data_IF_549113956375
#
_entry.id   IF_549113956375
#
_cell.length_a   1.000
_cell.length_b   1.000
_cell.length_c   1.000
_cell.angle_alpha   90.00
_cell.angle_beta   90.00
_cell.angle_gamma   90.00
#
_symmetry.space_group_name_H-M   'P 1'
#
loop_
_entity.id
_entity.type
_entity.pdbx_description
1 polymer ?
#
# COMPACT_ATOMS: atom_id res chain seq x y z
N UNK A 1 -11.18 -15.36 18.05
CA UNK A 1 -9.76 -14.57 18.36
C UNK A 1 -9.98 -13.35 17.92
N UNK A 2 -8.55 -12.67 18.27
CA UNK A 2 -8.79 -11.32 17.42
C UNK A 2 -7.13 -11.22 17.00
N UNK A 3 -7.43 -10.85 15.45
CA UNK A 3 -6.30 -11.24 14.44
C UNK A 3 -5.89 -9.38 15.08
N UNK A 4 -4.28 -8.73 14.45
CA UNK A 4 -3.61 -7.74 14.64
C UNK A 4 -3.67 -7.42 12.82
N UNK A 5 -3.64 -5.64 13.08
CA UNK A 5 -4.15 -5.78 11.73
C UNK A 5 -2.48 -5.44 10.52
N UNK A 6 -2.75 -6.28 9.60
CA UNK A 6 -1.93 -6.70 8.75
C UNK A 6 -1.28 -5.51 8.17
N UNK A 7 -1.85 -4.24 7.99
CA UNK A 7 -1.87 -2.83 7.43
C UNK A 7 -0.78 -2.41 8.53
N UNK A 8 -0.59 -2.00 9.64
CA UNK A 8 0.85 -1.72 10.42
C UNK A 8 2.03 -2.13 9.96
N UNK A 9 3.25 -1.84 10.02
CA UNK A 9 4.72 -1.80 9.21
C UNK A 9 5.27 -3.52 10.53
N UNK A 10 4.67 -3.27 11.60
CA UNK A 10 5.29 -4.69 12.83
C UNK A 10 4.56 -5.49 11.64
N UNK A 11 3.19 -5.79 11.25
CA UNK A 11 2.42 -6.69 11.21
C UNK A 11 2.85 -7.31 10.18
N UNK A 12 2.78 -6.41 8.90
CA UNK A 12 3.33 -6.98 7.69
C UNK A 12 4.40 -7.27 7.41
N UNK A 13 5.70 -6.93 8.26
CA UNK A 13 6.99 -7.53 8.49
C UNK A 13 6.87 -8.87 9.17
N UNK A 14 6.21 -9.04 9.96
CA UNK A 14 5.92 -10.34 10.93
C UNK A 14 5.43 -11.54 9.66
N UNK A 15 4.50 -10.83 9.21
CA UNK A 15 3.88 -12.04 8.13
C UNK A 15 4.39 -12.46 6.70
N UNK A 16 5.14 -11.17 5.65
CA UNK A 16 5.75 -10.91 4.34
C UNK A 16 7.12 -11.14 4.73
N UNK A 17 7.87 -10.50 5.56
CA UNK A 17 9.18 -10.56 6.00
C UNK A 17 9.72 -11.79 6.63
N UNK A 18 8.80 -13.00 6.91
CA UNK A 18 9.25 -14.21 7.97
C UNK A 18 10.24 -15.04 7.03
N UNK A 19 11.49 -14.99 7.74
CA UNK A 19 11.77 -16.10 7.07
C UNK A 19 11.35 -17.79 7.36
N UNK A 20 10.78 -18.08 8.03
CA UNK A 20 10.45 -19.25 8.60
C UNK A 20 8.44 -19.28 7.22
N UNK A 21 8.20 -18.27 6.99
CA UNK A 21 7.29 -18.21 5.88
C UNK A 21 6.90 -17.88 4.97
N UNK A 22 8.17 -17.89 4.18
CA UNK A 22 8.17 -17.51 2.64
C UNK A 22 7.32 -18.07 1.65
N UNK A 23 6.36 -19.25 2.15
CA UNK A 23 5.23 -19.63 1.03
C UNK A 23 4.31 -18.51 0.99
N UNK A 24 3.85 -17.98 2.35
CA UNK A 24 3.13 -16.31 2.50
C UNK A 24 3.24 -15.59 1.49
N UNK A 25 4.71 -15.37 1.74
CA UNK A 25 5.11 -14.08 0.26
C UNK A 25 5.49 -14.37 -1.08
N UNK A 26 5.91 -15.62 -1.01
CA UNK A 26 6.15 -16.48 -2.45
C UNK A 26 4.41 -16.21 -3.11
N UNK A 27 3.52 -16.81 -2.35
CA UNK A 27 1.76 -16.93 -2.89
C UNK A 27 1.36 -15.59 -3.13
N UNK A 28 1.59 -14.64 -2.34
CA UNK A 28 1.70 -13.13 -2.57
C UNK A 28 1.91 -12.81 -3.83
N UNK A 29 3.14 -12.59 -3.79
CA UNK A 29 4.07 -12.51 -5.23
C UNK A 29 3.54 -13.38 -6.63
N UNK A 30 3.40 -14.21 -6.44
CA UNK A 30 2.83 -14.93 -7.70
C UNK A 30 1.31 -14.44 -8.04
N UNK A 31 0.76 -14.20 -6.79
CA UNK A 31 -0.82 -13.47 -7.54
C UNK A 31 -0.79 -12.30 -7.65
N UNK A 32 0.05 -11.53 -7.35
CA UNK A 32 0.37 -10.00 -7.69
C UNK A 32 0.52 -10.28 -9.63
N UNK A 33 1.77 -10.79 -9.62
CA UNK A 33 2.30 -10.77 -10.89
C UNK A 33 1.17 -11.74 -11.24
N UNK A 34 0.13 -12.06 -11.62
CA UNK A 34 -0.36 -13.07 -12.08
C UNK A 34 -0.02 -14.38 -13.00
N UNK A 35 1.14 -14.74 -11.96
CA UNK A 35 1.72 -16.23 -12.84
C UNK A 35 1.28 -17.14 -13.08
N UNK A 36 1.21 -18.43 -13.68
CA UNK A 36 0.76 -19.95 -13.68
C UNK A 36 1.94 -20.61 -13.23
N UNK A 37 1.89 -21.65 -13.24
CA UNK A 37 2.74 -22.70 -12.66
C UNK A 37 3.75 -23.34 -12.91
N UNK A 38 4.20 -22.76 -14.54
CA UNK A 38 5.00 -22.76 -15.31
C UNK A 38 6.52 -21.80 -15.09
N UNK A 39 5.48 -20.51 -14.89
CA UNK A 39 6.47 -19.23 -14.64
C UNK A 39 6.28 -18.91 -12.78
N UNK A 40 5.69 -19.98 -12.32
CA UNK A 40 5.71 -19.31 -10.46
C UNK A 40 7.14 -19.03 -9.81
N UNK A 41 6.99 -18.02 -8.97
CA UNK A 41 8.08 -18.31 -8.12
C UNK A 41 7.49 -19.45 -7.14
N UNK A 42 9.31 -19.85 -7.29
CA UNK A 42 8.80 -21.31 -6.06
C UNK A 42 9.90 -21.00 -5.15
N UNK A 43 10.40 -20.06 -4.97
CA UNK A 43 11.80 -19.95 -4.13
C UNK A 43 12.00 -18.08 -3.80
N UNK A 44 12.13 -17.70 -2.55
CA UNK A 44 13.25 -16.30 -2.37
C UNK A 44 13.65 -16.17 -1.30
N UNK A 45 14.63 -15.47 -1.39
CA UNK A 45 15.89 -14.91 -0.43
C UNK A 45 15.71 -13.98 0.13
N UNK A 46 15.11 -13.62 1.44
CA UNK A 46 14.74 -12.25 1.92
C UNK A 46 15.86 -11.41 2.21
N UNK A 47 15.96 -10.58 1.88
CA UNK A 47 17.15 -9.26 1.78
C UNK A 47 17.13 -8.44 2.83
N UNK A 48 18.48 -7.53 3.17
CA UNK A 48 17.94 -6.71 4.00
C UNK A 48 17.17 -5.36 3.53
N UNK A 49 16.22 -4.99 4.60
CA UNK A 49 15.26 -4.15 3.70
C UNK A 49 15.87 -2.33 4.09
N UNK A 50 17.14 -2.38 4.68
CA UNK A 50 17.63 -0.94 4.65
C UNK A 50 18.66 -0.85 3.18
N UNK A 51 18.23 0.01 2.79
CA UNK A 51 18.95 0.29 1.28
C UNK A 51 19.94 1.83 1.67
N UNK A 52 21.20 1.18 1.97
CA UNK A 52 22.21 2.05 2.42
C UNK A 52 22.62 3.13 1.03
N UNK A 53 23.00 4.09 1.47
CA UNK A 53 23.18 5.16 0.42
C UNK A 53 24.90 4.51 -0.02
N UNK A 54 24.88 5.10 -1.06
CA UNK A 54 26.42 4.75 -1.89
C UNK A 54 27.46 5.64 -1.53
N UNK A 55 26.75 6.75 -1.30
CA UNK A 55 27.46 8.46 -1.07
C UNK A 55 26.79 8.89 0.58
N UNK A 56 27.44 9.52 1.40
CA UNK A 56 27.09 9.82 2.66
C UNK A 56 25.93 10.87 2.68
N UNK A 57 25.95 11.41 1.64
CA UNK A 57 25.18 12.77 1.64
C UNK A 57 23.92 12.30 0.72
N UNK A 58 23.79 10.92 0.28
CA UNK A 58 22.10 10.26 -0.28
C UNK A 58 21.54 10.32 0.59
N UNK A 59 20.00 10.27 0.35
CA UNK A 59 19.08 9.68 1.18
C UNK A 59 18.89 8.49 1.74
N UNK A 60 18.62 7.92 3.18
CA UNK A 60 18.98 6.75 3.20
C UNK A 60 17.42 5.98 2.76
N UNK A 61 17.11 5.09 2.72
CA UNK A 61 15.63 4.27 2.33
C UNK A 61 15.29 3.35 3.21
N UNK A 62 14.10 2.91 3.53
CA UNK A 62 13.59 1.57 4.50
C UNK A 62 12.84 1.10 3.02
N UNK A 63 12.35 -0.16 3.19
CA UNK A 63 11.16 -0.80 2.65
C UNK A 63 10.89 -1.52 3.54
N UNK A 64 9.37 -2.18 3.24
CA UNK A 64 9.38 -2.96 4.32
C UNK A 64 9.41 -4.49 4.31
N UNK A 65 9.11 -4.93 3.01
CA UNK A 65 10.19 -6.31 2.67
C UNK A 65 10.77 -6.46 1.45
N UNK A 66 11.66 -6.70 1.76
CA UNK A 66 13.43 -6.84 0.17
C UNK A 66 13.52 -8.63 0.10
N UNK A 67 12.97 -8.65 -0.88
CA UNK A 67 13.47 -10.15 -1.73
C UNK A 67 13.68 -10.22 -3.07
N UNK A 68 14.70 -11.67 -3.27
CA UNK A 68 15.16 -11.74 -4.21
C UNK A 68 14.77 -13.53 -5.28
N UNK A 69 14.30 -13.54 -6.03
CA UNK A 69 13.60 -14.83 -6.26
C UNK A 69 15.19 -15.61 -7.16
N UNK A 70 14.70 -16.91 -7.63
CA UNK A 70 15.89 -17.53 -7.98
C UNK A 70 16.65 -17.31 -9.72
N UNK A 71 15.68 -16.31 -10.18
CA UNK A 71 16.17 -15.93 -11.28
C UNK A 71 17.03 -14.66 -11.26
N UNK A 72 17.24 -14.09 -9.81
CA UNK A 72 17.38 -12.40 -9.67
C UNK A 72 16.95 -11.43 -9.70
N UNK A 73 15.62 -11.58 -10.09
CA UNK A 73 14.56 -10.56 -10.04
C UNK A 73 14.71 -9.76 -8.40
N UNK A 74 14.69 -8.83 -8.35
CA UNK A 74 14.34 -8.29 -6.92
C UNK A 74 12.86 -7.87 -6.80
N UNK A 75 12.16 -7.90 -5.92
CA UNK A 75 10.95 -7.06 -5.23
C UNK A 75 11.40 -5.89 -3.93
N UNK A 76 10.61 -5.36 -3.79
CA UNK A 76 10.71 -4.36 -3.00
C UNK A 76 8.84 -4.24 -2.80
N UNK A 77 8.62 -4.70 -1.63
CA UNK A 77 7.33 -5.03 -1.12
C UNK A 77 7.08 -3.30 0.05
N UNK A 78 5.97 -2.31 -0.28
CA UNK A 78 5.58 -1.56 0.72
C UNK A 78 3.91 -1.65 1.28
N UNK A 79 3.97 -1.85 2.52
CA UNK A 79 2.43 -1.21 2.91
C UNK A 79 2.37 0.08 3.27
N UNK A 80 1.32 1.12 3.08
CA UNK A 80 1.47 2.39 3.26
C UNK A 80 -0.41 2.82 3.63
N UNK A 81 -0.42 3.24 4.65
CA UNK A 81 -1.75 3.41 5.19
C UNK A 81 -2.35 4.73 4.65
N UNK A 82 -0.88 5.45 4.32
CA UNK A 82 -1.55 7.07 4.45
C UNK A 82 -0.99 7.92 3.23
N UNK A 83 -1.85 8.79 2.37
CA UNK A 83 -0.93 9.43 1.25
C UNK A 83 0.00 10.09 1.54
N UNK A 84 0.98 10.34 1.55
CA UNK A 84 2.05 11.63 1.72
C UNK A 84 2.58 12.40 0.42
N UNK A 85 2.84 14.12 0.52
CA UNK A 85 3.18 14.53 -0.89
C UNK A 85 4.73 14.07 -1.21
N UNK A 86 4.69 13.95 -2.55
CA UNK A 86 5.82 13.30 -3.25
C UNK A 86 5.83 11.56 -2.69
N UNK A 87 4.73 10.95 -2.51
CA UNK A 87 4.47 9.48 -3.02
C UNK A 87 4.87 8.73 -3.71
N UNK A 88 4.57 9.24 -5.07
CA UNK A 88 5.07 8.47 -6.27
C UNK A 88 6.77 8.60 -6.99
N UNK A 89 6.99 9.72 -6.47
CA UNK A 89 8.25 9.97 -6.54
C UNK A 89 9.21 9.22 -5.67
N UNK A 90 8.82 9.04 -4.87
CA UNK A 90 9.19 7.72 -3.24
C UNK A 90 8.99 6.36 -3.80
N UNK A 91 8.34 5.85 -4.49
CA UNK A 91 8.07 4.81 -5.16
C UNK A 91 8.90 4.62 -6.33
N UNK A 92 9.34 5.19 -7.07
CA UNK A 92 10.19 5.16 -7.99
C UNK A 92 11.16 5.71 -7.41
N UNK A 93 11.86 6.32 -6.64
CA UNK A 93 13.24 6.78 -6.09
C UNK A 93 13.28 4.97 -5.42
N UNK A 94 13.29 4.65 -4.43
CA UNK A 94 12.85 3.34 -4.19
C UNK A 94 13.36 1.96 -4.94
N UNK A 95 12.70 1.74 -5.84
CA UNK A 95 12.94 0.84 -7.05
C UNK A 95 13.94 1.05 -7.61
N UNK A 96 14.38 2.46 -8.19
CA UNK A 96 15.58 2.45 -8.91
C UNK A 96 16.72 3.00 -8.09
N UNK A 97 16.72 2.48 -6.42
CA UNK A 97 18.04 2.88 -5.26
C UNK A 97 18.08 1.21 -5.34
N UNK A 98 16.74 0.30 -5.50
CA UNK A 98 16.98 -1.15 -5.17
C UNK A 98 17.89 -1.79 -6.92
N UNK A 99 17.63 -1.30 -7.86
CA UNK A 99 17.92 -1.42 -9.03
C UNK A 99 19.70 -1.17 -8.94
N UNK A 100 20.21 0.14 -8.96
CA UNK A 100 21.56 0.71 -9.37
C UNK A 100 21.99 0.16 -7.67
N UNK A 101 21.56 -0.08 -6.29
CA UNK A 101 22.03 -1.57 -5.56
C UNK A 101 22.63 -2.63 -5.94
N UNK A 102 22.11 -2.95 -7.16
CA UNK A 102 23.17 -4.47 -7.52
C UNK A 102 24.11 -4.23 -8.03
N UNK A 103 24.84 -3.27 -8.51
CA UNK A 103 26.08 -2.89 -8.59
C UNK A 103 27.08 -2.37 -8.06
N UNK A 104 28.41 -2.74 -8.36
CA UNK A 104 29.43 -1.87 -7.20
C UNK A 104 30.10 -1.59 -8.09
N UNK A 105 31.52 -1.05 -8.22
CA UNK A 105 32.08 -0.22 -8.95
C UNK A 105 33.28 -1.57 -9.79
N UNK A 106 32.99 -1.06 -10.73
CA UNK A 106 33.45 -1.91 -11.80
C UNK A 106 33.04 -3.23 -12.51
N UNK A 107 31.58 -3.58 -11.80
CA UNK A 107 30.85 -4.47 -12.11
C UNK A 107 30.19 -4.18 -13.66
N UNK A 108 29.57 -5.33 -14.09
CA UNK A 108 28.90 -5.04 -15.39
C UNK A 108 27.92 -4.73 -15.91
N UNK A 109 26.93 -4.29 -16.68
CA UNK A 109 25.59 -4.10 -16.26
C UNK A 109 24.95 -5.33 -16.71
N UNK A 110 25.05 -6.53 -17.47
CA UNK A 110 23.97 -7.41 -17.77
C UNK A 110 24.00 -8.43 -16.71
N UNK A 111 24.83 -7.80 -15.56
CA UNK A 111 24.80 -8.62 -13.94
C UNK A 111 23.49 -7.69 -13.06
N UNK A 112 22.73 -6.67 -13.61
CA UNK A 112 21.41 -6.05 -13.40
C UNK A 112 20.51 -6.99 -13.37
N UNK A 113 20.10 -6.97 -12.58
CA UNK A 113 18.32 -7.76 -12.49
C UNK A 113 17.15 -6.82 -12.51
N UNK A 114 16.15 -7.53 -12.78
CA UNK A 114 14.70 -7.17 -13.23
C UNK A 114 15.01 -6.00 -11.59
N UNK A 115 13.35 -5.32 -11.57
CA UNK A 115 13.46 -4.66 -9.69
C UNK A 115 11.58 -5.04 -10.24
N UNK A 116 10.82 -5.13 -9.63
CA UNK A 116 9.88 -5.17 -9.31
C UNK A 116 9.09 -4.64 -7.74
N UNK A 117 8.57 -3.19 -8.08
CA UNK A 117 8.09 -2.05 -6.58
C UNK A 117 6.62 -2.96 -6.49
N UNK A 118 6.39 -3.10 -5.48
CA UNK A 118 4.81 -3.50 -5.38
C UNK A 118 4.39 -2.41 -4.34
N UNK A 119 3.49 -1.43 -4.02
CA UNK A 119 2.58 -1.02 -3.49
C UNK A 119 1.52 -1.14 -3.13
N UNK A 120 1.48 -1.27 -1.90
CA UNK A 120 0.01 -2.00 -1.59
C UNK A 120 -0.62 -0.61 -0.10
N UNK A 121 -1.46 -0.05 -0.74
CA UNK A 121 -2.08 1.00 0.04
C UNK A 121 -3.42 1.32 0.28
N UNK A 122 -3.67 1.97 1.37
CA UNK A 122 -4.74 1.69 2.45
C UNK A 122 -5.47 2.95 1.67
N UNK A 123 -4.76 3.89 0.37
CA UNK A 123 -5.71 5.07 -0.04
C UNK A 123 -5.88 4.96 -1.56
N UNK A 124 -6.58 5.66 -2.02
CA UNK A 124 -6.62 5.92 -4.15
C UNK A 124 -5.72 6.70 -3.95
N UNK A 125 -4.88 6.65 -5.52
CA UNK A 125 -4.22 7.33 -5.77
C UNK A 125 -4.18 7.56 -7.40
N UNK A 126 -4.80 6.81 -8.09
CA UNK A 126 -5.17 6.81 -9.52
C UNK A 126 -6.98 6.83 -9.52
N UNK A 127 -7.52 7.72 -10.08
CA UNK A 127 -8.92 8.26 -10.04
C UNK A 127 -9.20 7.84 -11.13
N UNK A 128 -8.50 7.70 -12.77
CA UNK A 128 -8.93 7.47 -14.10
C UNK A 128 -9.53 5.89 -14.05
N UNK A 129 -9.16 5.00 -13.08
CA UNK A 129 -9.97 3.86 -13.31
C UNK A 129 -10.48 3.21 -11.74
N UNK A 130 -11.14 1.94 -11.81
CA UNK A 130 -11.80 1.59 -10.71
C UNK A 130 -10.95 0.26 -9.96
N UNK A 131 -10.35 -0.11 -11.07
CA UNK A 131 -9.55 -1.69 -10.80
C UNK A 131 -8.46 -1.37 -9.37
N UNK A 132 -8.56 -2.57 -8.89
CA UNK A 132 -7.77 -1.83 -7.01
C UNK A 132 -5.90 -2.67 -7.57
N UNK A 133 -6.14 -3.36 -8.83
CA UNK A 133 -4.72 -3.74 -9.50
C UNK A 133 -4.16 -3.36 -10.33
N UNK A 134 -3.05 -2.26 -10.24
CA UNK A 134 -2.30 -1.80 -11.75
C UNK A 134 -1.32 -1.93 -11.81
N UNK A 135 -0.74 -2.34 -13.32
CA UNK A 135 1.10 -2.64 -13.38
C UNK A 135 1.50 -1.09 -14.48
N UNK A 136 2.50 -0.76 -13.87
CA UNK A 136 2.92 0.51 -14.27
C UNK A 136 4.65 -0.11 -14.80
N UNK A 137 4.54 0.14 -16.23
CA UNK A 137 5.90 -0.17 -16.85
C UNK A 137 6.26 0.82 -18.33
N UNK A 138 7.80 0.93 -18.58
CA UNK A 138 8.00 1.82 -19.45
C UNK A 138 7.62 1.15 -21.11
N UNK A 139 6.99 1.94 -21.63
CA UNK A 139 6.48 1.47 -23.33
C UNK A 139 6.75 2.48 -24.22
N UNK A 140 7.14 1.69 -25.32
CA UNK A 140 7.76 2.95 -26.54
C UNK A 140 6.52 3.55 -26.53
N UNK A 141 6.29 4.85 -27.09
CA UNK A 141 5.20 5.57 -27.00
C UNK A 141 4.06 5.12 -28.52
N UNK A 142 4.79 5.05 -29.66
CA UNK A 142 3.99 4.73 -30.63
C UNK A 142 3.64 3.45 -30.95
N UNK A 143 4.23 2.23 -30.72
CA UNK A 143 4.07 0.49 -31.01
C UNK A 143 3.48 -0.03 -29.63
N UNK A 144 3.50 0.67 -29.02
CA UNK A 144 3.34 0.39 -27.34
C UNK A 144 4.18 -0.95 -26.85
N UNK A 145 5.40 -1.03 -27.51
CA UNK A 145 6.07 -2.34 -27.44
C UNK A 145 6.83 -1.63 -25.88
N UNK A 146 6.92 -3.03 -25.61
CA UNK A 146 8.01 -2.93 -23.87
C UNK A 146 9.43 -3.87 -24.58
N UNK A 147 10.56 -2.47 -24.36
CA UNK A 147 11.98 -2.87 -24.15
C UNK A 147 12.32 -2.80 -23.07
N UNK A 148 11.82 -1.72 -22.06
CA UNK A 148 12.90 -1.54 -21.24
C UNK A 148 11.98 -2.48 -19.85
N UNK A 149 12.13 -3.70 -19.61
CA UNK A 149 11.74 -4.52 -18.61
C UNK A 149 12.53 -4.43 -17.48
N UNK A 150 13.06 -3.14 -16.93
CA UNK A 150 14.32 -3.31 -15.93
C UNK A 150 13.35 -2.96 -14.65
N UNK A 151 12.25 -2.22 -14.44
CA UNK A 151 11.53 -1.54 -13.57
C UNK A 151 10.33 -1.69 -13.71
N UNK A 152 9.41 -2.13 -12.99
CA UNK A 152 7.86 -2.34 -13.02
C UNK A 152 7.56 -1.98 -11.39
N UNK A 153 6.32 -1.42 -11.76
CA UNK A 153 5.69 -0.78 -10.44
C UNK A 153 4.38 -1.83 -10.35
N UNK A 154 3.59 -2.50 -9.61
CA UNK A 154 2.60 -2.67 -9.28
C UNK A 154 2.09 -1.97 -7.60
N UNK A 155 0.27 -1.15 -8.02
CA UNK A 155 -0.34 -0.91 -7.14
C UNK A 155 -1.80 -1.63 -6.92
N UNK A 156 -1.63 -1.69 -5.36
CA UNK A 156 -2.90 -2.20 -4.86
C UNK A 156 -3.41 -1.35 -4.07
N UNK A 157 -4.70 -0.73 -4.82
CA UNK A 157 -5.64 0.56 -3.85
C UNK A 157 -6.92 -0.42 -3.29
N UNK A 158 -6.37 -0.94 -1.54
CA UNK A 158 -7.32 -1.41 -1.15
C UNK A 158 -8.72 -0.78 -1.17
N UNK A 159 -8.53 0.31 -1.04
CA UNK A 159 -10.43 0.96 -0.98
C UNK A 159 -10.92 1.18 -2.50
N UNK A 160 -10.43 0.51 -3.56
CA UNK A 160 -10.92 0.14 -4.87
C UNK A 160 -11.43 -1.53 -4.63
N UNK A 161 -11.11 -2.22 -3.97
CA UNK A 161 -11.18 -3.88 -3.52
C UNK A 161 -12.76 -3.68 -2.43
N UNK A 162 -13.73 -4.05 -2.94
CA UNK A 162 -14.87 -4.04 -3.07
C UNK A 162 -15.67 -5.37 -2.58
N UNK A 163 -14.68 -6.74 -2.90
CA UNK A 163 -15.35 -8.30 -2.96
C UNK A 163 -15.56 -8.45 -1.56
N UNK A 164 -16.71 -9.04 -0.95
CA UNK A 164 -17.11 -9.78 0.24
C UNK A 164 -16.31 -10.93 0.23
N UNK A 165 -16.29 -12.12 1.69
CA UNK A 165 -15.66 -13.37 0.96
C UNK A 165 -16.39 -14.26 0.55
N UNK A 166 -17.84 -14.31 0.33
CA UNK A 166 -18.57 -15.24 -0.63
C UNK A 166 -18.10 -15.32 -2.32
N UNK A 167 -17.39 -14.00 -2.44
CA UNK A 167 -17.20 -13.31 -3.88
C UNK A 167 -16.03 -13.66 -4.30
N UNK A 168 -15.12 -14.03 -3.44
CA UNK A 168 -13.67 -14.13 -3.34
C UNK A 168 -13.09 -15.55 -4.62
N UNK A 169 -12.62 -15.40 -5.38
CA UNK A 169 -12.12 -16.30 -6.11
C UNK A 169 -10.57 -16.74 -6.85
N UNK A 170 -10.12 -15.56 -7.21
CA UNK A 170 -9.06 -15.74 -6.59
C UNK A 170 -7.63 -15.59 -5.96
N UNK A 171 -6.31 -16.27 -5.72
CA UNK A 171 -5.57 -16.00 -4.85
C UNK A 171 -5.20 -14.12 -4.25
N UNK A 172 -4.78 -13.79 -5.60
CA UNK A 172 -4.91 -12.44 -4.98
C UNK A 172 -6.36 -11.56 -4.30
N UNK A 173 -7.50 -11.79 -4.60
CA UNK A 173 -8.60 -11.16 -4.04
C UNK A 173 -8.56 -11.49 -3.11
N UNK A 174 -8.38 -13.05 -2.65
CA UNK A 174 -8.16 -13.52 -1.09
C UNK A 174 -6.99 -12.57 -0.14
N UNK A 175 -6.03 -12.23 -0.96
CA UNK A 175 -4.75 -11.49 -0.44
C UNK A 175 -4.99 -10.16 -0.06
N UNK A 176 -6.08 -9.39 -1.20
CA UNK A 176 -6.30 -8.11 -1.04
C UNK A 176 -7.50 -8.12 0.49
N UNK A 177 -8.75 -9.53 0.75
CA UNK A 177 -9.19 -9.35 1.53
C UNK A 177 -8.85 -9.68 3.33
N UNK A 178 -7.95 -10.31 2.99
CA UNK A 178 -6.73 -10.44 4.11
C UNK A 178 -6.15 -9.21 4.44
N UNK A 179 -5.83 -8.61 3.83
CA UNK A 179 -4.92 -6.77 3.72
C UNK A 179 -5.50 -6.10 4.25
N UNK A 180 -6.88 -6.13 4.00
CA UNK A 180 -8.21 -5.01 4.21
C UNK A 180 -8.64 -5.69 4.96
N UNK A 181 -9.01 -6.73 5.78
CA UNK A 181 -10.13 -6.75 6.57
C UNK A 181 -9.74 -7.63 7.79
N UNK A 182 -8.46 -8.47 7.89
CA UNK A 182 -7.88 -9.29 8.87
C UNK A 182 -8.05 -8.82 10.39
N UNK A 183 -7.63 -7.76 10.44
CA UNK A 183 -7.65 -6.38 11.69
C UNK A 183 -9.76 -6.47 11.93
N UNK A 184 -10.37 -6.81 11.67
CA UNK A 184 -11.67 -6.83 12.17
C UNK A 184 -12.30 -7.77 12.38
N UNK A 185 -11.09 -8.92 11.56
CA UNK A 185 -12.17 -10.47 11.76
C UNK A 185 -12.00 -11.01 13.36
N UNK A 186 -13.18 -12.05 13.93
CA UNK A 186 -12.68 -12.57 15.41
C UNK A 186 -12.39 -14.32 15.05
N UNK A 187 -12.71 -14.66 13.65
CA UNK A 187 -12.72 -15.92 12.95
C UNK A 187 -11.89 -16.04 11.95
N UNK A 188 -11.18 -16.89 11.50
CA UNK A 188 -10.50 -17.07 10.08
C UNK A 188 -12.02 -17.42 9.00
N UNK A 189 -11.92 -16.58 7.47
CA UNK A 189 -13.27 -16.63 6.95
C UNK A 189 -13.33 -18.34 5.96
N UNK A 190 -14.31 -18.46 5.91
CA UNK A 190 -14.12 -20.00 4.73
C UNK A 190 -13.30 -20.06 4.29
N UNK A 191 -13.18 -19.15 3.15
CA UNK A 191 -12.21 -19.18 2.06
C UNK A 191 -10.36 -18.92 1.85
N UNK A 192 -10.36 -18.36 3.32
CA UNK A 192 -9.28 -18.38 3.65
C UNK A 192 -8.36 -19.27 4.57
N UNK A 193 -9.48 -20.56 5.05
CA UNK A 193 -9.08 -21.88 5.34
C UNK A 193 -7.34 -22.48 5.09
N UNK A 194 -7.11 -22.57 4.32
CA UNK A 194 -6.17 -22.74 3.41
C UNK A 194 -4.99 -22.38 3.60
N UNK A 195 -4.08 -22.97 3.02
CA UNK A 195 -2.55 -22.28 3.27
C UNK A 195 -2.25 -21.39 1.99
N UNK A 196 -1.29 -20.46 1.79
CA UNK A 196 -1.13 -19.85 2.58
C UNK A 196 -1.53 -19.40 4.15
N UNK A 197 -3.08 -18.79 3.76
CA UNK A 197 -3.91 -17.62 4.05
C UNK A 197 -3.88 -18.00 5.68
N UNK A 198 -4.18 -19.76 6.43
CA UNK A 198 -4.17 -20.10 7.56
C UNK A 198 -3.30 -19.91 8.33
N UNK A 199 -1.86 -19.46 7.57
CA UNK A 199 -0.56 -19.48 8.12
C UNK A 199 -0.47 -17.42 8.39
N UNK A 200 -0.76 -17.15 7.47
CA UNK A 200 -0.68 -15.58 7.42
C UNK A 200 -1.76 -15.15 8.57
N UNK A 201 -2.85 -15.77 8.74
CA UNK A 201 -4.01 -15.43 10.31
C UNK A 201 -3.59 -15.83 11.62
N UNK A 202 -2.37 -16.68 11.49
CA UNK A 202 -1.45 -17.56 12.90
C UNK A 202 -0.75 -16.38 13.22
N UNK A 203 -0.48 -16.01 12.20
CA UNK A 203 1.22 -14.97 12.78
C UNK A 203 0.41 -13.61 13.25
N UNK A 204 -0.88 -13.44 12.68
CA UNK A 204 -1.60 -11.90 12.60
C UNK A 204 -2.25 -12.21 13.94
N UNK A 205 -2.42 -13.73 14.99
CA UNK A 205 -3.20 -13.72 16.12
C UNK A 205 -2.43 -13.11 17.22
N UNK A 206 -3.23 -12.26 17.69
CA UNK A 206 -2.91 -11.38 19.13
C UNK A 206 -2.38 -12.48 19.48
N UNK A 207 -3.24 -13.43 20.16
CA UNK A 207 -2.69 -14.77 21.20
C UNK A 207 -1.46 -15.08 21.22
N UNK A 208 -1.30 -15.18 20.16
CA UNK A 208 0.58 -15.68 19.63
C UNK A 208 1.41 -15.11 19.70
N UNK A 209 1.04 -13.81 19.92
CA UNK A 209 2.40 -12.90 19.90
C UNK A 209 3.05 -12.64 21.51
N UNK A 210 4.22 -12.39 21.30
CA UNK A 210 5.33 -12.08 22.62
C UNK A 210 5.03 -11.02 23.23
N UNK A 211 5.18 -10.64 24.44
CA UNK A 211 5.08 -8.93 24.86
C UNK A 211 6.14 -8.15 24.37
N UNK A 212 6.88 -8.50 23.90
CA UNK A 212 7.71 -7.60 22.94
C UNK A 212 6.77 -7.10 21.79
N UNK A 213 6.50 -8.38 21.03
CA UNK A 213 5.51 -8.51 19.92
C UNK A 213 4.50 -7.37 19.48
N UNK A 214 3.97 -7.48 21.38
CA UNK A 214 2.14 -7.04 21.33
C UNK A 214 2.85 -5.28 21.67
N UNK A 215 3.95 -4.97 22.40
CA UNK A 215 4.56 -3.87 22.39
C UNK A 215 4.29 -2.85 21.18
N UNK A 216 5.20 -3.67 20.28
CA UNK A 216 5.25 -3.27 19.07
C UNK A 216 4.11 -2.71 18.15
N UNK A 217 2.95 -4.09 17.86
CA UNK A 217 2.02 -4.43 17.24
C UNK A 217 0.97 -2.59 17.73
N UNK A 218 1.05 -2.13 19.21
CA UNK A 218 0.41 -1.30 19.40
C UNK A 218 0.46 0.25 19.70
N UNK A 219 2.58 0.35 19.57
CA UNK A 219 2.91 1.00 19.79
C UNK A 219 2.64 1.78 17.59
N UNK A 220 2.95 0.62 16.55
CA UNK A 220 2.74 0.83 15.27
C UNK A 220 1.19 1.10 15.36
N UNK A 221 -0.16 0.07 16.07
CA UNK A 221 -1.52 0.94 15.56
C UNK A 221 -1.96 1.95 16.55
N UNK A 222 -1.13 2.76 17.23
CA UNK A 222 -1.43 4.12 17.89
C UNK A 222 -0.97 4.66 16.69
N UNK A 223 0.21 4.61 16.07
CA UNK A 223 1.03 5.71 15.12
C UNK A 223 -0.07 6.01 13.69
N UNK A 224 -0.92 4.77 13.81
CA UNK A 224 -1.98 4.98 12.62
C UNK A 224 -3.06 5.26 12.78
N UNK A 225 -3.42 5.25 13.79
CA UNK A 225 -4.38 6.64 14.36
C UNK A 225 -4.43 7.42 14.71
N UNK A 226 -2.88 7.77 15.39
CA UNK A 226 -2.98 8.95 15.38
C UNK A 226 -2.63 9.94 13.93
N UNK A 227 -2.18 9.32 13.25
CA UNK A 227 -2.29 9.98 11.69
C UNK A 227 -3.71 9.82 10.92
N UNK A 228 -4.38 9.28 10.71
CA UNK A 228 -5.65 8.86 10.61
C UNK A 228 -6.49 10.28 11.27
N UNK A 229 -6.61 10.35 12.70
CA UNK A 229 -7.15 11.34 13.15
C UNK A 229 -6.28 12.78 12.85
N UNK A 230 -5.11 13.19 12.20
CA UNK A 230 -4.74 14.08 12.40
C UNK A 230 -5.03 14.58 10.25
N UNK A 231 -5.54 13.40 9.27
CA UNK A 231 -5.92 13.71 8.22
C UNK A 231 -7.31 13.78 8.16
N UNK A 232 -8.41 13.58 9.48
CA UNK A 232 -9.53 13.52 8.72
C UNK A 232 -9.76 15.17 9.61
N UNK A 233 -8.83 15.16 10.49
CA UNK A 233 -9.29 16.97 11.30
C UNK A 233 -8.93 17.75 9.80
N UNK A 234 -7.67 17.28 8.91
CA UNK A 234 -6.95 18.53 8.50
C UNK A 234 -8.51 18.75 7.04
N UNK A 235 -8.85 17.67 6.63
CA UNK A 235 -10.09 17.56 5.50
C UNK A 235 -10.83 18.05 6.02
N UNK A 236 -11.36 18.00 7.11
CA UNK A 236 -12.55 18.16 7.86
C UNK A 236 -12.81 20.09 7.90
N UNK A 237 -11.33 20.52 8.31
CA UNK A 237 -10.91 21.99 8.19
C UNK A 237 -11.15 22.46 6.60
N UNK A 238 -10.45 21.36 5.88
CA UNK A 238 -10.57 22.68 4.57
C UNK A 238 -12.04 22.25 3.80
N UNK A 239 -12.75 21.01 3.75
CA UNK A 239 -14.14 21.07 3.47
C UNK A 239 -15.26 22.28 4.00
N UNK A 240 -14.60 22.49 5.49
CA UNK A 240 -15.12 23.75 5.81
C UNK A 240 -14.99 25.27 5.19
N UNK A 241 -13.30 25.26 5.60
CA UNK A 241 -12.74 26.56 4.35
C UNK A 241 -13.87 26.51 3.00
N UNK A 242 -13.79 25.36 1.86
CA UNK A 242 -14.43 25.47 0.99
C UNK A 242 -15.68 25.74 0.84
N UNK A 243 -16.78 25.20 2.16
CA UNK A 243 -18.23 25.29 2.42
C UNK A 243 -18.63 27.24 2.28
N UNK A 244 -17.27 27.97 3.62
CA UNK A 244 -17.14 29.30 4.07
C UNK A 244 -17.04 30.02 2.18
N UNK A 245 -15.72 29.78 1.24
CA UNK A 245 -15.51 30.04 0.49
C UNK A 245 -16.67 30.32 -0.71
N UNK A 246 -17.48 29.21 -0.88
CA UNK A 246 -18.45 28.94 -1.99
C UNK A 246 -19.54 29.90 -1.71
N UNK A 247 -20.01 29.56 0.24
CA UNK A 247 -21.02 30.76 0.94
C UNK A 247 -20.78 32.48 0.10
N UNK A 248 -19.40 32.32 0.38
CA UNK A 248 -19.26 34.27 0.14
C UNK A 248 -19.50 34.40 -1.12
N UNK A 249 -18.85 33.59 -2.04
CA UNK A 249 -19.17 33.96 -3.76
C UNK A 249 -20.61 34.00 -3.57
N UNK A 250 -21.45 32.65 -3.46
CA UNK A 250 -22.94 32.77 -3.50
C UNK A 250 -23.75 33.90 -2.72
N UNK A 251 -22.95 34.62 -2.01
CA UNK A 251 -23.47 36.18 -0.89
C UNK A 251 -23.09 37.16 -2.01
N UNK A 252 -22.25 37.53 -2.37
CA UNK A 252 -21.88 38.17 -3.66
C UNK A 252 -22.62 38.27 -5.22
N UNK A 253 -22.74 36.99 -5.38
CA UNK A 253 -23.76 36.63 -6.27
C UNK A 253 -25.06 37.26 -6.07
N UNK A 254 -25.72 37.56 -4.88
CA UNK A 254 -26.85 37.68 -4.62
C UNK A 254 -28.17 37.02 -4.19
N UNK A 255 -26.94 35.79 -3.98
CA UNK A 255 -28.08 34.10 -3.64
C UNK A 255 -29.31 34.88 -2.14
N UNK A 256 -30.12 34.84 -1.77
CA UNK A 256 -31.02 34.54 -0.43
C UNK A 256 -29.86 33.51 0.38
N UNK A 257 -29.64 33.50 2.01
CA UNK A 257 -29.00 33.13 2.82
C UNK A 257 -30.12 31.72 3.00
N UNK A 258 -30.88 31.35 2.43
CA UNK A 258 -31.85 30.31 2.58
C UNK A 258 -31.41 29.22 1.36
N UNK A 259 -31.27 29.63 0.45
CA UNK A 259 -30.46 29.25 -0.42
C UNK A 259 -28.97 28.50 -0.77
N UNK A 260 -27.78 29.45 -0.06
CA UNK A 260 -26.56 29.14 0.23
C UNK A 260 -26.78 28.09 1.08
N UNK A 261 -27.82 27.62 2.43
CA UNK A 261 -27.37 27.28 3.30
C UNK A 261 -27.57 25.73 2.77
N UNK A 262 -29.06 25.71 2.11
CA UNK A 262 -29.29 24.48 1.02
C UNK A 262 -27.70 23.61 -0.05
N UNK A 263 -27.01 24.73 -0.43
CA UNK A 263 -26.32 24.48 -1.14
C UNK A 263 -24.89 23.79 -0.94
N UNK A 264 -25.02 24.68 0.73
CA UNK A 264 -23.59 24.69 1.34
C UNK A 264 -23.75 23.74 2.57
N UNK A 265 -24.84 23.75 2.89
CA UNK A 265 -25.20 22.73 3.77
C UNK A 265 -24.39 23.61 5.79
N UNK A 266 -23.95 24.96 5.43
CA UNK A 266 -23.79 25.99 6.59
C UNK A 266 -25.34 26.57 6.76
N UNK A 267 -25.23 26.54 8.68
CA UNK A 267 -26.13 26.98 9.15
C UNK A 267 -26.41 28.75 8.90
N UNK A 268 -27.42 29.01 8.88
CA UNK A 268 -28.33 30.55 8.58
C UNK A 268 -27.28 31.65 9.23
N UNK A 269 -26.78 31.08 10.70
CA UNK A 269 -25.83 32.62 11.42
C UNK A 269 -25.07 32.26 10.74
N UNK A 270 -23.94 30.99 10.40
CA UNK A 270 -22.68 30.85 9.80
C UNK A 270 -22.97 31.85 8.45
N UNK A 271 -23.99 31.95 7.57
CA UNK A 271 -23.88 32.60 6.22
C UNK A 271 -24.17 34.15 6.76
N UNK A 272 -24.51 34.55 7.73
CA UNK A 272 -24.70 36.01 8.14
C UNK A 272 -23.62 36.53 8.58
N UNK A 273 -22.92 35.58 8.96
CA UNK A 273 -21.79 36.23 9.42
C UNK A 273 -20.81 36.41 8.55
N UNK A 274 -20.66 36.00 7.23
CA UNK A 274 -19.74 36.14 6.55
C UNK A 274 -19.67 37.53 5.90
N UNK A 275 -18.75 37.79 5.82
CA UNK A 275 -18.10 39.53 5.32
C UNK A 275 -18.15 39.19 3.66
#
# INVERSE_FOLDING_TARGET
>A
MQFADPRTDFVFRLIFGNEKAKDILISFLNAVLGLDEAHAIDAVTILNPYQAPKISTMKTSFVDVKCRDRRGVEFVVEMQVQYTEGFEKRVQYNACKAYVGQLDKGMNYPKLNQVIAISILDFAVFDEFEHYLSCHEFRETRTNNHYLDEIRHYFIELPKFNLQEHELETTIEKWCFFLKHAGDLDVIPEKLRDEPFRKAFELANRANMTKEEWEAYDDASMGIQEQRGIVSAARKEERQETKLEIARALKEDGLPAARIAKATGLSLQEIEKLV
#
